data_IF_914466627920
#
_entry.id   IF_914466627920
#
_cell.length_a   1.000
_cell.length_b   1.000
_cell.length_c   1.000
_cell.angle_alpha   90.00
_cell.angle_beta   90.00
_cell.angle_gamma   90.00
#
_symmetry.space_group_name_H-M   'P 1'
#
loop_
_entity.id
_entity.type
_entity.pdbx_description
1 polymer ?
#
# COMPACT_ATOMS: atom_id res chain seq x y z
N UNK A 1 5.15 -6.10 42.85
CA UNK A 1 4.68 -4.64 42.42
C UNK A 1 6.06 -3.35 41.31
N UNK A 2 6.86 -4.68 40.51
CA UNK A 2 7.57 -3.77 40.06
C UNK A 2 8.38 -4.58 38.97
N UNK A 3 6.81 -5.36 38.20
CA UNK A 3 7.40 -6.23 37.01
C UNK A 3 5.92 -6.25 36.41
N UNK A 4 4.68 -5.82 36.62
CA UNK A 4 3.85 -5.58 35.63
C UNK A 4 4.10 -4.11 35.24
N UNK A 5 4.43 -3.15 35.83
CA UNK A 5 4.52 -1.58 35.43
C UNK A 5 5.77 -1.47 34.39
N UNK A 6 6.73 -2.88 34.01
CA UNK A 6 7.97 -2.60 33.42
C UNK A 6 7.26 -3.45 31.96
N UNK A 7 6.34 -4.52 32.26
CA UNK A 7 5.48 -5.11 30.77
C UNK A 7 4.40 -3.77 30.41
N UNK A 8 4.01 -3.31 31.20
CA UNK A 8 2.87 -2.30 30.26
C UNK A 8 3.40 -1.37 29.71
N UNK A 9 4.88 -1.32 30.79
CA UNK A 9 6.14 -0.28 30.04
C UNK A 9 6.93 -0.79 28.70
N UNK A 10 6.59 -2.00 28.29
CA UNK A 10 7.52 -3.13 27.28
C UNK A 10 6.52 -2.99 26.13
N UNK A 11 5.18 -3.16 26.14
CA UNK A 11 4.21 -3.79 25.11
C UNK A 11 3.67 -2.47 24.76
N UNK A 12 3.27 -1.72 25.30
CA UNK A 12 3.28 -0.06 24.59
C UNK A 12 5.01 1.04 23.80
N UNK A 13 5.59 -0.40 24.15
CA UNK A 13 6.73 0.25 23.79
C UNK A 13 7.55 -0.34 22.61
N UNK A 14 7.32 -1.45 21.80
CA UNK A 14 7.91 -1.93 20.64
C UNK A 14 6.50 -1.15 19.65
N UNK A 15 5.39 -0.77 20.07
CA UNK A 15 4.37 -0.07 19.39
C UNK A 15 4.78 1.36 19.24
N UNK A 16 6.17 1.83 19.85
CA UNK A 16 6.48 3.11 19.27
C UNK A 16 7.75 3.04 19.16
N UNK A 17 8.61 2.23 19.68
CA UNK A 17 9.98 2.09 19.68
C UNK A 17 10.86 2.17 18.12
N UNK A 18 9.40 1.52 17.24
CA UNK A 18 9.67 1.79 15.47
C UNK A 18 9.84 3.29 14.59
N UNK A 19 9.07 4.13 16.01
CA UNK A 19 9.10 5.63 16.07
C UNK A 19 10.47 6.40 16.82
N UNK A 20 11.16 5.34 16.85
CA UNK A 20 12.02 5.88 18.11
C UNK A 20 13.48 5.51 17.41
N UNK A 21 13.64 4.09 16.56
CA UNK A 21 15.02 3.93 15.81
C UNK A 21 15.38 4.77 14.94
N UNK A 22 16.03 6.41 15.20
CA UNK A 22 16.30 7.22 14.22
C UNK A 22 17.05 8.22 15.27
N UNK A 23 17.86 7.62 16.25
CA UNK A 23 18.67 8.66 16.79
C UNK A 23 19.99 7.91 17.01
N UNK A 24 21.23 7.76 16.59
CA UNK A 24 22.16 8.77 15.73
C UNK A 24 22.94 8.36 14.52
N UNK A 25 22.02 9.37 13.19
CA UNK A 25 23.59 9.55 12.24
C UNK A 25 22.30 11.03 12.03
N UNK A 26 23.70 11.90 11.94
CA UNK A 26 23.79 13.19 11.76
C UNK A 26 22.55 13.63 10.93
N UNK A 27 21.87 14.76 11.63
CA UNK A 27 21.19 15.28 10.85
C UNK A 27 20.83 15.05 9.51
N UNK A 28 20.06 14.15 8.45
CA UNK A 28 19.57 14.78 7.06
C UNK A 28 19.49 15.68 7.03
N UNK A 29 20.51 16.80 6.58
CA UNK A 29 19.96 18.60 6.32
C UNK A 29 18.58 18.24 6.32
N UNK A 30 17.66 18.46 6.71
CA UNK A 30 15.83 18.97 5.85
C UNK A 30 16.41 19.86 5.47
N UNK A 31 17.49 20.27 4.18
CA UNK A 31 17.16 20.98 2.96
C UNK A 31 15.71 20.49 2.74
N UNK A 32 14.85 21.96 3.23
CA UNK A 32 13.84 22.02 2.54
C UNK A 32 13.89 21.28 1.06
N UNK A 33 13.32 20.38 0.80
CA UNK A 33 13.60 19.70 -0.65
C UNK A 33 13.12 21.12 -1.83
N UNK A 34 14.08 21.56 -2.28
CA UNK A 34 14.23 22.80 -3.13
C UNK A 34 13.38 22.10 -3.95
N UNK A 35 12.52 23.52 -4.71
CA UNK A 35 12.41 23.05 -6.03
C UNK A 35 13.34 23.39 -6.55
N UNK A 36 14.28 23.23 -6.71
CA UNK A 36 15.34 22.77 -7.42
C UNK A 36 16.20 21.26 -7.30
N UNK A 37 15.48 20.40 -7.00
CA UNK A 37 16.06 19.15 -6.70
C UNK A 37 15.88 18.84 -8.04
N UNK A 38 17.14 18.51 -9.16
CA UNK A 38 17.55 18.22 -10.62
C UNK A 38 16.30 18.46 -11.37
N UNK A 39 16.00 19.38 -12.29
CA UNK A 39 15.33 19.47 -13.37
C UNK A 39 15.27 18.43 -14.30
N UNK A 40 16.13 17.33 -14.27
CA UNK A 40 16.43 16.34 -14.88
C UNK A 40 15.73 14.96 -14.18
N UNK A 41 15.52 14.52 -13.09
CA UNK A 41 15.05 13.51 -12.44
C UNK A 41 13.42 13.01 -12.72
N UNK A 42 13.18 12.53 -13.22
CA UNK A 42 11.57 11.74 -13.49
C UNK A 42 11.40 11.75 -12.19
N UNK A 43 10.01 11.44 -11.26
CA UNK A 43 9.37 11.39 -10.64
C UNK A 43 9.02 9.81 -10.59
N UNK A 44 9.48 9.41 -9.41
CA UNK A 44 9.32 8.03 -9.11
C UNK A 44 8.51 7.62 -7.89
N UNK A 45 8.28 6.84 -7.62
CA UNK A 45 7.27 6.25 -6.60
C UNK A 45 8.40 5.30 -5.08
N UNK A 46 8.21 5.98 -4.31
CA UNK A 46 8.92 5.71 -3.31
C UNK A 46 8.62 4.16 -2.60
N UNK A 47 9.76 3.74 -2.63
CA UNK A 47 9.45 1.86 -2.17
C UNK A 47 8.64 1.73 -0.39
N UNK A 48 8.65 2.98 0.10
CA UNK A 48 8.62 3.00 1.74
C UNK A 48 7.57 4.11 1.66
N UNK A 49 6.98 4.68 0.77
CA UNK A 49 6.04 5.69 1.13
C UNK A 49 4.87 5.52 1.80
N UNK A 50 4.15 4.32 2.18
CA UNK A 50 3.12 4.06 2.96
C UNK A 50 3.30 3.73 4.22
N UNK A 51 4.94 3.18 4.90
CA UNK A 51 5.58 3.79 5.59
C UNK A 51 6.04 4.84 6.48
N UNK A 52 6.72 5.88 5.55
CA UNK A 52 6.22 6.78 5.85
C UNK A 52 5.62 8.06 5.97
N UNK A 53 4.35 7.45 5.62
CA UNK A 53 3.34 8.15 5.73
C UNK A 53 2.78 7.93 7.23
N UNK A 54 2.56 6.29 7.89
CA UNK A 54 1.99 6.10 8.63
C UNK A 54 2.87 6.52 10.06
N UNK A 55 4.47 6.43 9.73
CA UNK A 55 5.22 6.97 11.13
C UNK A 55 5.75 8.20 11.16
N UNK A 56 4.85 8.99 10.33
CA UNK A 56 4.45 10.61 10.43
C UNK A 56 3.26 10.93 10.86
N UNK A 57 2.53 10.21 10.37
CA UNK A 57 1.05 10.43 11.38
C UNK A 57 0.78 9.74 12.92
N UNK A 58 1.62 8.99 13.35
CA UNK A 58 1.69 8.22 14.73
C UNK A 58 2.80 8.82 15.48
N UNK A 59 3.76 9.47 14.84
CA UNK A 59 4.29 10.72 15.40
C UNK A 59 3.62 11.67 15.79
N UNK A 60 2.96 12.64 14.50
CA UNK A 60 2.39 14.07 15.36
C UNK A 60 1.29 13.23 15.81
N UNK A 61 0.64 12.48 16.05
CA UNK A 61 -0.78 11.95 16.64
C UNK A 61 -0.90 11.73 18.63
N UNK A 62 0.72 10.68 18.83
CA UNK A 62 0.91 9.63 19.62
C UNK A 62 1.45 10.52 21.18
N UNK A 63 0.49 9.78 21.81
CA UNK A 63 1.23 10.60 23.73
C UNK A 63 1.41 9.39 24.52
N UNK A 64 1.90 9.45 25.62
CA UNK A 64 2.00 8.83 26.98
C UNK A 64 0.54 8.42 27.16
N UNK A 65 -0.04 7.05 27.41
CA UNK A 65 -1.11 6.70 28.16
C UNK A 65 -2.09 7.01 27.07
N UNK A 66 -2.25 7.52 25.70
CA UNK A 66 -3.14 7.44 25.33
C UNK A 66 -4.19 6.22 24.69
N UNK A 67 -5.49 6.21 25.19
CA UNK A 67 -5.80 4.95 25.13
C UNK A 67 -6.33 4.51 23.52
N UNK A 68 -6.22 3.38 23.18
CA UNK A 68 -6.23 2.88 21.32
C UNK A 68 -7.50 3.45 20.80
N UNK A 69 -8.71 3.29 21.36
CA UNK A 69 -9.66 3.91 20.48
C UNK A 69 -9.46 5.74 20.26
N UNK A 70 -9.09 6.03 21.12
CA UNK A 70 -8.43 7.58 20.73
C UNK A 70 -7.49 8.13 19.91
N UNK A 71 -5.98 7.04 19.80
CA UNK A 71 -5.40 6.66 18.73
C UNK A 71 -5.86 6.61 17.34
N UNK A 72 -6.65 5.53 17.47
CA UNK A 72 -7.43 4.90 16.13
C UNK A 72 -8.04 5.98 15.48
N UNK A 73 -9.14 6.67 16.49
CA UNK A 73 -9.88 8.10 15.89
C UNK A 73 -9.37 9.34 15.42
N UNK A 74 -7.87 9.64 15.85
CA UNK A 74 -6.96 10.70 15.70
C UNK A 74 -6.32 10.23 14.28
N UNK A 75 -5.62 8.82 14.07
CA UNK A 75 -5.04 7.94 13.19
C UNK A 75 -5.64 8.51 11.77
N UNK A 76 -7.44 7.90 11.93
CA UNK A 76 -8.38 7.79 10.96
C UNK A 76 -8.55 9.83 10.59
N UNK A 77 -8.81 10.45 11.07
CA UNK A 77 -8.45 11.69 10.95
C UNK A 77 -7.62 12.63 10.15
N UNK A 78 -6.76 12.07 10.81
CA UNK A 78 -5.17 12.67 10.23
C UNK A 78 -4.75 12.12 9.13
N UNK A 79 -5.18 10.74 8.53
CA UNK A 79 -5.20 10.44 7.55
C UNK A 79 -5.74 10.46 6.62
N UNK A 80 -7.00 11.09 6.81
CA UNK A 80 -8.46 11.29 5.82
C UNK A 80 -7.75 12.92 5.48
N UNK A 81 -7.23 13.83 6.55
CA UNK A 81 -7.03 15.05 6.10
C UNK A 81 -5.35 15.20 5.15
N UNK A 82 -4.85 14.26 5.28
CA UNK A 82 -3.50 14.49 4.21
C UNK A 82 -4.18 13.70 2.91
N UNK A 83 -4.93 12.74 2.87
CA UNK A 83 -5.65 12.04 1.98
C UNK A 83 -7.29 12.37 1.79
N UNK A 84 -6.99 13.91 1.31
CA UNK A 84 -9.17 13.57 1.31
C UNK A 84 -9.65 12.83 -0.18
N UNK A 85 -10.35 12.36 0.09
CA UNK A 85 -11.38 11.66 -0.76
C UNK A 85 -12.78 12.35 -0.41
N UNK A 86 -13.71 12.77 -1.57
CA UNK A 86 -14.45 13.12 -1.50
C UNK A 86 -15.56 11.90 -1.58
N UNK A 87 -16.67 11.83 -0.65
CA UNK A 87 -17.13 10.41 -0.66
C UNK A 87 -18.76 11.27 -1.40
N UNK A 88 -19.30 9.92 -2.31
CA UNK A 88 -20.75 9.91 -2.66
C UNK A 88 -20.17 11.16 -4.44
N UNK A 89 -18.75 11.11 -5.20
CA UNK A 89 -18.66 11.83 -6.58
C UNK A 89 -19.19 10.98 -7.25
N UNK A 90 -20.25 11.33 -8.35
CA UNK A 90 -20.50 10.46 -9.57
C UNK A 90 -19.08 10.44 -10.30
N UNK A 91 -18.23 11.34 -10.17
CA UNK A 91 -16.31 11.72 -11.29
C UNK A 91 -15.53 11.95 -10.10
N UNK A 92 -14.73 11.15 -10.72
CA UNK A 92 -13.28 11.21 -9.38
C UNK A 92 -12.51 11.66 -10.85
N UNK A 93 -11.06 11.72 -9.73
CA UNK A 93 -9.69 12.20 -10.57
C UNK A 93 -8.86 10.80 -10.12
N UNK A 94 -7.59 10.55 -11.31
CA UNK A 94 -6.62 9.54 -10.68
C UNK A 94 -6.64 10.19 -9.57
N UNK A 95 -6.04 11.05 -8.77
CA UNK A 95 -5.72 11.84 -7.78
C UNK A 95 -6.05 11.08 -6.73
N UNK A 96 -7.75 11.09 -7.09
CA UNK A 96 -8.77 10.53 -5.80
C UNK A 96 -8.24 9.15 -5.53
N UNK A 97 -8.23 8.08 -6.52
CA UNK A 97 -7.93 6.73 -6.32
C UNK A 97 -6.61 6.78 -5.95
N UNK A 98 -5.65 7.37 -6.16
CA UNK A 98 -4.38 7.46 -5.58
C UNK A 98 -4.21 7.52 -4.05
N UNK A 99 -5.55 8.37 -3.52
CA UNK A 99 -5.77 8.61 -2.16
C UNK A 99 -6.03 7.73 -1.70
N UNK A 100 -7.43 6.83 -2.31
CA UNK A 100 -8.20 6.13 -1.85
C UNK A 100 -7.30 4.68 -1.36
N UNK A 101 -6.28 4.69 -2.79
CA UNK A 101 -5.55 3.15 -2.51
C UNK A 101 -4.26 3.23 -1.50
N UNK A 102 -3.58 4.85 -1.29
CA UNK A 102 -2.90 5.18 -0.02
C UNK A 102 -3.55 5.12 1.57
N UNK A 103 -4.69 5.66 1.12
CA UNK A 103 -5.06 5.47 2.58
C UNK A 103 -5.21 4.00 2.90
N UNK A 104 -5.67 3.16 1.69
CA UNK A 104 -6.50 1.84 2.41
C UNK A 104 -4.71 1.37 2.71
N UNK A 105 -4.02 1.30 2.11
CA UNK A 105 -2.02 0.91 2.24
C UNK A 105 -1.89 0.63 3.57
N UNK A 106 -1.56 2.41 3.88
CA UNK A 106 -1.44 2.69 5.40
C UNK A 106 -2.20 2.20 6.33
N UNK A 107 -3.60 1.89 5.98
CA UNK A 107 -4.65 1.51 7.36
C UNK A 107 -4.29 -0.29 6.98
N UNK A 108 -4.15 -0.77 6.45
CA UNK A 108 -3.44 -2.30 6.73
C UNK A 108 -2.33 -2.41 6.78
N UNK A 109 -1.29 -1.50 6.92
CA UNK A 109 -0.04 -1.17 7.64
C UNK A 109 -0.52 -1.34 9.41
N UNK A 110 -0.83 -0.15 9.22
CA UNK A 110 -1.28 -0.15 10.71
C UNK A 110 -1.86 -1.42 11.39
N UNK A 111 -2.91 -2.11 10.80
CA UNK A 111 -3.62 -3.27 11.29
C UNK A 111 -2.71 -4.32 11.17
N UNK A 112 -1.65 -4.54 10.29
CA UNK A 112 -0.54 -5.44 10.11
C UNK A 112 -0.42 -5.46 11.84
N UNK A 113 0.57 -4.18 12.01
CA UNK A 113 0.79 -3.77 13.47
C UNK A 113 -0.05 -4.30 14.67
N UNK A 114 -0.95 -3.96 14.59
CA UNK A 114 -1.97 -3.96 16.07
C UNK A 114 -2.21 -5.51 16.29
N UNK A 115 -2.36 -6.27 15.04
CA UNK A 115 -2.36 -7.64 14.83
C UNK A 115 -1.03 -8.70 15.38
N UNK A 116 0.36 -7.97 15.06
CA UNK A 116 1.60 -8.62 15.96
C UNK A 116 1.28 -8.41 17.24
N UNK A 117 0.86 -7.26 17.21
CA UNK A 117 0.52 -6.57 18.94
C UNK A 117 -0.70 -7.56 19.54
N UNK A 118 -1.45 -8.10 19.32
CA UNK A 118 -1.86 -8.90 19.67
C UNK A 118 -2.19 -10.16 19.48
N UNK A 119 -0.54 -10.86 18.66
CA UNK A 119 -0.36 -12.27 18.91
C UNK A 119 0.66 -11.91 19.79
N UNK A 120 1.28 -11.10 20.59
CA UNK A 120 2.03 -11.28 21.66
C UNK A 120 1.49 -10.81 23.15
N UNK A 121 0.25 -10.30 22.83
CA UNK A 121 -0.51 -10.38 24.16
C UNK A 121 -1.32 -12.14 24.09
N UNK A 122 -1.29 -12.62 23.06
CA UNK A 122 -1.16 -14.42 23.22
C UNK A 122 -0.04 -15.20 23.90
N UNK A 123 1.08 -14.55 23.43
CA UNK A 123 2.18 -15.36 24.55
C UNK A 123 2.14 -14.89 25.60
N UNK A 124 1.33 -13.83 25.87
CA UNK A 124 1.62 -13.21 27.45
C UNK A 124 0.64 -14.44 28.36
N UNK A 125 -0.74 -14.45 28.28
CA UNK A 125 -1.44 -15.42 28.43
C UNK A 125 -0.66 -16.27 29.37
N UNK A 126 -1.26 -16.31 30.76
CA UNK A 126 -0.98 -17.40 31.88
C UNK A 126 -0.07 -16.77 32.89
N UNK A 127 0.76 -15.96 32.59
CA UNK A 127 1.49 -15.00 32.91
C UNK A 127 0.82 -14.08 34.45
N UNK A 128 1.55 -13.99 35.61
CA UNK A 128 1.45 -14.00 36.78
C UNK A 128 0.50 -12.17 36.45
N UNK A 129 -0.81 -12.37 36.81
CA UNK A 129 -1.60 -10.78 36.62
C UNK A 129 -2.26 -10.89 34.91
N UNK A 130 -1.89 -12.03 34.19
CA UNK A 130 -2.56 -11.46 32.99
C UNK A 130 -3.21 -13.29 32.31
N UNK A 131 -4.95 -13.41 32.51
CA UNK A 131 -5.96 -14.26 32.64
C UNK A 131 -6.78 -14.49 31.51
N UNK A 132 -7.57 -15.25 31.24
CA UNK A 132 -8.20 -15.40 30.37
C UNK A 132 -9.19 -14.39 30.20
N UNK A 133 -9.87 -13.41 31.20
CA UNK A 133 -10.39 -12.58 31.12
C UNK A 133 -9.95 -11.00 30.65
N UNK A 134 -9.16 -10.93 30.81
CA UNK A 134 -8.25 -10.19 30.18
C UNK A 134 -7.76 -9.70 29.07
N UNK A 135 -7.15 -10.82 28.42
CA UNK A 135 -6.95 -11.48 27.16
C UNK A 135 -8.28 -11.55 26.69
N UNK A 136 -9.66 -12.11 26.85
CA UNK A 136 -10.75 -11.82 25.93
C UNK A 136 -11.23 -10.36 26.06
N UNK A 137 -10.94 -9.73 27.22
CA UNK A 137 -11.32 -7.95 26.99
C UNK A 137 -10.59 -7.36 26.17
N UNK A 138 -9.31 -7.88 25.87
CA UNK A 138 -8.12 -7.07 25.00
C UNK A 138 -8.16 -7.69 23.77
N UNK A 139 -8.93 -8.49 23.17
CA UNK A 139 -8.92 -8.90 22.19
C UNK A 139 -10.61 -8.36 21.54
N UNK A 140 -11.53 -8.48 22.48
CA UNK A 140 -12.76 -8.00 21.88
C UNK A 140 -12.55 -6.13 21.60
N UNK A 141 -11.58 -5.44 22.33
CA UNK A 141 -11.42 -4.32 22.18
C UNK A 141 -10.18 -4.10 21.19
N UNK A 142 -9.39 -4.77 20.70
CA UNK A 142 -8.78 -4.72 19.21
C UNK A 142 -9.61 -4.75 18.41
N UNK A 143 -10.41 -5.96 18.44
CA UNK A 143 -11.71 -6.49 17.03
C UNK A 143 -12.44 -4.97 17.01
N UNK A 144 -13.19 -4.54 17.99
CA UNK A 144 -13.85 -3.79 17.99
C UNK A 144 -12.98 -2.09 17.19
N UNK A 145 -11.91 -1.99 17.57
CA UNK A 145 -11.19 -0.90 17.22
C UNK A 145 -10.97 -1.07 15.50
N UNK A 146 -10.20 -2.32 15.14
CA UNK A 146 -10.00 -2.98 13.83
C UNK A 146 -11.41 -2.37 12.78
N UNK A 147 -12.41 -2.62 13.43
CA UNK A 147 -13.86 -2.92 12.85
C UNK A 147 -14.38 -1.38 12.75
N UNK A 148 -14.52 -0.59 13.67
CA UNK A 148 -14.36 0.84 13.64
C UNK A 148 -13.73 1.69 12.35
N UNK A 149 -12.45 1.67 12.33
CA UNK A 149 -11.15 2.14 11.72
C UNK A 149 -11.41 1.07 10.02
N UNK A 150 -11.77 0.48 9.69
CA UNK A 150 -12.16 -0.15 8.42
C UNK A 150 -13.43 0.62 8.15
N UNK A 151 -14.50 0.60 8.83
CA UNK A 151 -16.10 1.42 8.61
C UNK A 151 -15.25 2.89 8.06
N UNK A 152 -14.44 3.71 8.97
CA UNK A 152 -14.31 5.20 9.36
C UNK A 152 -13.33 5.43 7.28
N UNK A 153 -12.97 4.67 7.18
CA UNK A 153 -12.09 4.62 6.09
C UNK A 153 -12.35 3.72 4.75
N UNK A 154 -14.12 3.27 4.56
CA UNK A 154 -14.32 2.94 3.70
C UNK A 154 -14.12 3.24 2.26
N UNK A 155 -13.88 1.86 1.40
CA UNK A 155 -13.95 2.30 0.09
C UNK A 155 -15.84 2.87 -0.74
N UNK A 156 -16.01 3.78 -1.01
CA UNK A 156 -17.49 3.77 -1.82
C UNK A 156 -18.06 3.09 0.03
N UNK A 157 -19.49 2.45 -0.33
CA UNK A 157 -19.89 1.57 0.94
C UNK A 157 -19.47 0.58 1.14
N UNK A 158 -18.61 -0.11 0.94
CA UNK A 158 -17.80 -1.54 1.45
C UNK A 158 -16.99 -0.84 2.30
N UNK A 159 -16.51 -1.65 3.52
CA UNK A 159 -15.62 -1.64 4.19
C UNK A 159 -14.42 -2.68 4.32
N UNK A 160 -13.52 -2.21 4.74
CA UNK A 160 -12.42 -3.24 4.76
C UNK A 160 -12.81 -4.52 5.83
N UNK A 161 -13.28 -4.65 6.41
CA UNK A 161 -13.42 -5.57 7.84
C UNK A 161 -14.79 -5.90 8.33
N UNK A 162 -15.54 -7.19 8.48
CA UNK A 162 -16.65 -7.26 8.95
C UNK A 162 -15.84 -8.28 9.77
N UNK A 163 -17.04 -8.19 10.82
CA UNK A 163 -17.20 -9.13 12.03
C UNK A 163 -18.38 -10.47 11.36
N UNK A 164 -17.57 -11.78 11.88
CA UNK A 164 -17.87 -12.87 11.16
C UNK A 164 -19.40 -13.40 12.11
N UNK A 165 -20.65 -12.97 11.38
CA UNK A 165 -21.63 -13.26 12.43
C UNK A 165 -21.80 -14.79 12.24
N UNK A 166 -22.68 -15.57 13.10
CA UNK A 166 -23.22 -17.34 12.72
C UNK A 166 -23.82 -17.53 11.29
N UNK A 167 -24.21 -16.75 10.64
CA UNK A 167 -24.30 -16.65 9.64
C UNK A 167 -23.37 -16.57 8.24
N UNK A 168 -22.86 -17.83 7.58
CA UNK A 168 -21.95 -18.17 6.89
C UNK A 168 -21.75 -16.58 5.88
N UNK A 169 -21.27 -15.79 5.94
CA UNK A 169 -21.01 -14.53 5.36
C UNK A 169 -19.85 -15.19 4.20
N UNK A 170 -20.64 -15.23 2.86
CA UNK A 170 -19.58 -15.71 1.77
C UNK A 170 -18.73 -14.63 1.85
N UNK A 171 -17.25 -15.04 1.98
CA UNK A 171 -15.82 -14.06 1.66
C UNK A 171 -15.90 -13.55 0.40
N UNK A 172 -16.17 -12.49 0.04
CA UNK A 172 -17.00 -12.23 -1.32
C UNK A 172 -15.79 -11.13 -1.92
N UNK A 173 -15.56 -10.59 -3.04
CA UNK A 173 -14.92 -9.32 -3.73
C UNK A 173 -15.33 -8.30 -3.65
N UNK A 174 -15.35 -7.11 -2.73
CA UNK A 174 -16.01 -6.05 -2.96
C UNK A 174 -15.19 -5.62 -4.40
N UNK A 175 -16.15 -4.97 -5.40
CA UNK A 175 -15.71 -3.70 -6.29
C UNK A 175 -16.68 -2.58 -6.83
N UNK A 176 -15.30 -1.86 -6.92
CA UNK A 176 -15.95 -0.38 -6.92
C UNK A 176 -15.83 0.39 -7.91
N UNK A 177 -16.78 1.00 -8.78
CA UNK A 177 -16.26 1.36 -9.95
C UNK A 177 -16.36 2.68 -9.67
N UNK A 178 -15.34 3.71 -10.69
CA UNK A 178 -15.25 4.83 -10.72
C UNK A 178 -15.40 5.57 -11.89
N UNK A 179 -15.65 7.20 -12.25
CA UNK A 179 -15.75 7.74 -13.55
C UNK A 179 -14.79 8.53 -13.31
N UNK A 180 -13.92 8.41 -13.69
CA UNK A 180 -12.54 8.76 -14.10
C UNK A 180 -12.07 9.91 -15.19
N UNK A 181 -11.69 11.19 -15.31
CA UNK A 181 -11.26 12.10 -16.41
C UNK A 181 -9.62 11.13 -16.83
N UNK A 182 -9.94 11.27 -18.25
CA UNK A 182 -8.72 10.47 -18.97
C UNK A 182 -8.16 10.95 -20.27
N UNK A 183 -7.09 11.71 -20.54
CA UNK A 183 -6.66 12.43 -21.17
C UNK A 183 -7.91 13.32 -22.16
N UNK A 184 -8.99 13.62 -21.86
CA UNK A 184 -9.76 14.80 -22.23
C UNK A 184 -11.14 13.53 -22.63
N UNK A 185 -11.11 12.59 -22.59
CA UNK A 185 -12.68 11.50 -22.33
C UNK A 185 -12.68 11.06 -20.95
N UNK A 186 -13.60 10.13 -20.63
CA UNK A 186 -14.28 9.82 -19.65
C UNK A 186 -13.52 8.06 -19.53
N UNK A 187 -13.47 7.48 -18.40
CA UNK A 187 -12.97 5.72 -18.16
C UNK A 187 -13.55 5.55 -17.21
N UNK A 188 -14.10 4.70 -17.05
CA UNK A 188 -14.51 3.78 -16.23
C UNK A 188 -13.39 3.01 -15.22
N UNK A 189 -12.82 2.91 -13.90
CA UNK A 189 -11.53 2.47 -13.21
C UNK A 189 -12.16 1.72 -12.04
N UNK A 190 -12.23 0.53 -12.06
CA UNK A 190 -12.46 -0.49 -10.82
C UNK A 190 -11.39 -0.78 -10.25
N UNK A 191 -11.89 -0.59 -8.24
CA UNK A 191 -11.09 -1.04 -7.52
C UNK A 191 -11.47 -2.16 -6.80
N UNK A 192 -11.37 -3.67 -6.82
CA UNK A 192 -11.66 -4.48 -6.35
C UNK A 192 -10.64 -5.31 -4.95
N UNK A 193 -11.34 -5.40 -4.04
CA UNK A 193 -10.23 -5.74 -2.52
C UNK A 193 -11.64 -6.86 -2.20
N UNK A 194 -10.69 -7.30 -1.08
CA UNK A 194 -11.35 -8.13 -0.40
C UNK A 194 -11.49 -7.90 1.24
N UNK A 195 -12.80 -8.11 1.84
CA UNK A 195 -13.45 -7.04 3.17
C UNK A 195 -12.69 -8.76 3.81
N UNK A 196 -11.91 -8.13 5.01
CA UNK A 196 -11.21 -9.54 5.96
C UNK A 196 -12.25 -9.33 7.15
N UNK A 197 -12.92 -10.73 7.24
CA UNK A 197 -13.51 -11.23 8.50
C UNK A 197 -12.23 -10.75 9.55
N UNK A 198 -12.87 -9.82 10.29
CA UNK A 198 -12.06 -10.01 11.75
C UNK A 198 -13.35 -11.09 12.92
N UNK A 199 -12.39 -12.11 13.27
CA UNK A 199 -13.61 -12.76 14.57
C UNK A 199 -12.28 -14.13 14.75
N UNK A 200 -12.57 -13.48 16.49
CA UNK A 200 -11.89 -14.84 17.23
C UNK A 200 -13.66 -15.25 18.10
N UNK A 201 -14.28 -16.53 17.19
CA UNK A 201 -15.10 -16.94 18.66
C UNK A 201 -14.35 -17.49 19.77
N UNK A 202 -14.57 -16.87 20.73
CA UNK A 202 -14.07 -17.64 22.07
C UNK A 202 -15.29 -18.46 22.73
N UNK A 203 -16.65 -18.49 22.02
CA UNK A 203 -17.67 -19.50 22.22
C UNK A 203 -17.51 -20.92 22.12
N UNK A 204 -15.77 -21.18 21.39
CA UNK A 204 -16.13 -22.56 21.17
C UNK A 204 -15.17 -23.60 21.60
N UNK A 205 -15.13 -23.97 22.69
CA UNK A 205 -14.70 -24.73 23.41
C UNK A 205 -14.68 -24.82 25.02
N UNK A 206 -16.56 -24.86 25.26
CA UNK A 206 -16.55 -25.49 26.52
C UNK A 206 -17.41 -26.88 26.18
N UNK A 207 -16.13 -27.81 25.26
CA UNK A 207 -16.33 -29.11 25.26
C UNK A 207 -15.50 -29.45 26.58
N UNK A 208 -16.52 -30.25 27.44
CA UNK A 208 -16.59 -31.15 28.41
C UNK A 208 -15.19 -31.78 28.50
N UNK A 209 -14.13 -31.94 29.36
CA UNK A 209 -13.36 -32.52 29.66
C UNK A 209 -11.68 -31.92 29.72
N UNK A 210 -11.31 -31.95 30.56
CA UNK A 210 -10.14 -32.13 31.61
C UNK A 210 -9.41 -31.48 33.11
N UNK A 211 -8.90 -32.13 33.46
CA UNK A 211 -8.39 -32.25 35.04
C UNK A 211 -7.07 -31.38 34.99
N UNK A 212 -7.15 -31.10 33.83
CA UNK A 212 -5.65 -29.96 33.63
C UNK A 212 -5.57 -28.60 33.12
N UNK A 213 -5.44 -27.61 34.31
CA UNK A 213 -5.60 -26.55 33.53
C UNK A 213 -4.78 -25.64 32.39
N UNK A 214 -3.68 -26.25 32.32
CA UNK A 214 -1.96 -26.07 31.58
C UNK A 214 -2.64 -26.40 30.18
N UNK A 215 -2.95 -27.51 30.17
CA UNK A 215 -3.05 -28.41 28.60
C UNK A 215 -4.04 -27.41 28.00
N UNK A 216 -5.33 -27.29 28.92
CA UNK A 216 -6.23 -26.07 28.04
C UNK A 216 -6.08 -24.77 27.38
N UNK A 217 -5.11 -24.19 28.58
CA UNK A 217 -4.28 -22.92 28.01
C UNK A 217 -3.56 -22.80 26.88
N UNK A 218 -2.85 -24.24 26.78
CA UNK A 218 -1.91 -24.17 25.86
C UNK A 218 -2.80 -24.26 24.01
N UNK A 219 -3.75 -25.03 24.23
CA UNK A 219 -4.67 -25.40 23.08
C UNK A 219 -5.53 -24.44 22.70
N UNK A 220 -5.67 -23.55 23.69
CA UNK A 220 -6.50 -22.26 23.57
C UNK A 220 -5.18 -20.88 22.78
N UNK A 221 -4.07 -20.78 23.42
CA UNK A 221 -3.04 -20.07 22.70
C UNK A 221 -2.63 -20.53 21.09
N UNK A 222 -3.24 -21.83 21.14
CA UNK A 222 -2.42 -22.16 19.90
C UNK A 222 -3.25 -22.14 18.44
N UNK A 223 -4.67 -22.17 19.15
CA UNK A 223 -6.11 -21.83 18.46
C UNK A 223 -6.24 -20.36 17.47
N UNK A 224 -5.64 -19.40 18.93
CA UNK A 224 -6.09 -18.06 18.82
C UNK A 224 -4.63 -17.61 17.91
N UNK A 225 -3.13 -17.92 17.79
CA UNK A 225 -2.03 -17.76 17.02
C UNK A 225 -2.57 -18.27 15.85
N UNK A 226 -3.66 -19.62 15.53
CA UNK A 226 -3.36 -19.81 14.32
C UNK A 226 -4.33 -19.01 13.66
N UNK A 227 -5.55 -18.39 14.01
CA UNK A 227 -6.10 -17.65 13.54
C UNK A 227 -5.85 -16.77 13.23
N UNK A 228 -4.57 -15.93 14.10
CA UNK A 228 -4.22 -14.46 13.98
C UNK A 228 -3.28 -14.84 12.82
N UNK A 229 -2.30 -15.68 12.69
CA UNK A 229 -1.69 -16.18 11.82
C UNK A 229 -2.28 -15.78 10.34
N UNK A 230 -3.34 -16.81 10.06
CA UNK A 230 -4.38 -16.68 8.99
C UNK A 230 -4.07 -15.06 8.67
N UNK A 231 -5.10 -14.44 9.58
CA UNK A 231 -4.98 -13.11 9.57
C UNK A 231 -4.12 -12.68 8.94
N UNK A 232 -3.01 -11.97 9.38
CA UNK A 232 -2.04 -11.52 9.12
C UNK A 232 -1.17 -11.78 7.78
N UNK A 233 -1.17 -13.53 7.52
CA UNK A 233 -1.27 -13.67 6.04
C UNK A 233 -2.23 -12.51 5.03
N UNK A 234 -3.33 -12.77 5.37
CA UNK A 234 -4.37 -12.50 4.34
C UNK A 234 -4.36 -10.70 4.34
N UNK A 235 -4.06 -9.98 5.61
CA UNK A 235 -3.46 -8.52 5.69
C UNK A 235 -2.75 -8.60 4.75
N UNK A 236 -1.27 -8.89 4.65
CA UNK A 236 -0.13 -8.53 4.02
C UNK A 236 -0.25 -8.80 2.63
N UNK A 237 -1.25 -9.70 2.12
CA UNK A 237 -1.96 -9.55 0.70
C UNK A 237 -2.77 -9.13 0.22
N UNK A 238 -3.93 -8.21 1.19
CA UNK A 238 -4.71 -7.06 0.33
C UNK A 238 -3.87 -5.94 0.65
N UNK A 239 -3.02 -5.91 1.81
CA UNK A 239 -2.08 -4.42 1.49
C UNK A 239 -0.59 -4.69 0.37
N UNK A 240 -0.91 -5.67 -0.32
CA UNK A 240 0.26 -6.08 -1.54
C UNK A 240 -0.84 -5.65 -2.50
N UNK A 241 -2.12 -5.74 -2.77
CA UNK A 241 -2.95 -5.67 -3.37
C UNK A 241 -3.09 -3.69 -3.70
N UNK A 242 -3.20 -2.79 -2.35
CA UNK A 242 -3.27 -1.68 -2.29
C UNK A 242 -2.22 -1.11 -2.60
N UNK A 243 -1.09 -1.64 -2.34
CA UNK A 243 0.59 -1.14 -3.00
C UNK A 243 0.23 -1.31 -4.19
N UNK A 244 -0.19 -1.85 -5.07
CA UNK A 244 -0.03 -2.35 -6.45
C UNK A 244 -1.51 -0.74 -7.14
N UNK A 245 -2.27 -0.87 -6.40
CA UNK A 245 -3.47 0.53 -6.87
C UNK A 245 -2.77 1.93 -6.35
N UNK A 246 -1.97 2.17 -4.94
CA UNK A 246 -1.17 3.27 -4.81
C UNK A 246 -0.46 3.31 -6.39
N UNK A 247 0.69 2.89 -6.72
CA UNK A 247 1.94 2.94 -7.81
C UNK A 247 0.87 3.28 -8.73
N UNK A 248 0.02 2.26 -9.06
CA UNK A 248 -0.68 2.21 -10.48
C UNK A 248 -1.35 3.81 -10.65
N UNK A 249 -2.17 4.18 -9.85
CA UNK A 249 -2.88 5.52 -9.65
C UNK A 249 -1.91 6.73 -9.76
N UNK A 250 -0.83 6.69 -9.33
CA UNK A 250 0.55 7.28 -9.01
C UNK A 250 0.70 7.97 -10.32
N UNK A 251 1.05 6.89 -11.49
CA UNK A 251 1.23 7.29 -12.41
C UNK A 251 0.88 7.66 -13.37
N UNK A 252 -1.03 7.10 -13.06
CA UNK A 252 -1.69 7.84 -14.02
C UNK A 252 -1.83 9.19 -13.88
N UNK A 253 -1.68 9.44 -12.02
CA UNK A 253 -2.47 10.93 -11.83
C UNK A 253 -1.52 11.98 -12.17
N UNK A 254 -0.16 11.45 -12.38
CA UNK A 254 0.87 11.83 -13.06
C UNK A 254 1.07 12.64 -14.64
N UNK A 255 0.50 11.51 -15.12
CA UNK A 255 0.30 11.53 -16.63
C UNK A 255 -0.71 11.79 -17.02
N UNK A 256 -1.91 12.18 -16.38
CA UNK A 256 -3.05 13.15 -16.36
C UNK A 256 -2.66 15.07 -15.65
N UNK A 257 -1.95 14.77 -14.72
CA UNK A 257 -1.66 15.98 -14.72
C UNK A 257 -0.81 16.88 -15.82
N UNK A 258 0.09 16.44 -16.18
CA UNK A 258 1.04 16.89 -16.85
C UNK A 258 0.16 17.26 -18.68
N UNK A 259 -1.15 16.23 -18.79
CA UNK A 259 -2.02 16.66 -19.91
C UNK A 259 -2.79 17.99 -19.30
N UNK A 260 -3.22 17.87 -18.39
CA UNK A 260 -4.21 19.47 -17.38
C UNK A 260 -2.90 20.25 -17.62
N UNK A 261 -1.98 20.57 -17.40
CA UNK A 261 -0.86 21.46 -17.63
C UNK A 261 -0.33 22.03 -18.89
N UNK A 262 -0.05 21.18 -19.65
CA UNK A 262 -0.12 21.34 -20.66
C UNK A 262 -1.46 22.07 -22.05
N UNK A 263 -2.50 21.59 -21.42
CA UNK A 263 -3.55 22.19 -21.82
C UNK A 263 -4.34 23.66 -21.04
N UNK A 264 -3.80 23.30 -20.48
CA UNK A 264 -4.42 25.36 -19.82
C UNK A 264 -3.46 26.04 -20.34
N UNK A 265 -2.27 25.94 -20.45
CA UNK A 265 -1.64 26.52 -21.58
C UNK A 265 -1.76 26.81 -22.82
N UNK A 266 -2.93 26.39 -23.15
CA UNK A 266 -3.22 26.26 -24.73
C UNK A 266 -4.04 27.59 -24.65
N UNK A 267 -4.01 28.26 -24.60
CA UNK A 267 -4.63 30.01 -25.55
C UNK A 267 -3.92 30.56 -26.61
N UNK A 268 -5.01 29.64 -27.32
CA UNK A 268 -4.72 29.93 -29.00
C UNK A 268 -3.68 29.26 -30.05
N UNK A 269 -3.26 27.70 -29.66
CA UNK A 269 -2.09 26.80 -30.14
C UNK A 269 -3.13 26.13 -31.55
N UNK A 270 -2.06 25.62 -32.62
CA UNK A 270 -2.46 25.22 -33.91
C UNK A 270 -2.35 23.35 -33.79
N UNK A 271 -3.00 22.70 -34.17
CA UNK A 271 -3.54 21.10 -34.32
C UNK A 271 -1.62 20.69 -33.78
N UNK A 272 -0.75 20.82 -34.12
CA UNK A 272 0.36 20.39 -34.74
C UNK A 272 1.16 20.49 -32.89
N UNK A 273 0.71 21.17 -32.16
CA UNK A 273 1.66 21.10 -31.25
C UNK A 273 1.00 20.23 -29.82
N UNK A 274 -0.60 20.13 -30.34
CA UNK A 274 -1.25 18.97 -29.31
C UNK A 274 -0.58 17.27 -29.96
N UNK A 275 -0.12 17.24 -30.81
CA UNK A 275 0.31 15.68 -31.06
C UNK A 275 1.68 15.62 -30.29
N UNK A 276 2.56 16.74 -30.44
CA UNK A 276 3.71 17.10 -29.76
C UNK A 276 3.69 16.74 -28.17
N UNK A 277 2.57 17.58 -27.72
CA UNK A 277 2.19 17.41 -26.49
C UNK A 277 1.96 15.98 -25.77
N UNK A 278 1.36 15.32 -26.79
CA UNK A 278 0.53 14.08 -26.08
C UNK A 278 2.33 13.00 -26.25
N UNK A 279 2.98 13.21 -27.18
CA UNK A 279 4.52 12.48 -27.17
C UNK A 279 5.23 13.10 -26.32
N UNK A 280 5.06 14.28 -26.03
CA UNK A 280 5.94 14.43 -24.18
C UNK A 280 5.26 13.77 -23.45
N UNK A 281 4.07 13.60 -23.09
CA UNK A 281 3.49 12.93 -21.84
C UNK A 281 3.75 11.61 -21.59
N UNK A 282 3.98 11.41 -23.44
CA UNK A 282 4.02 9.42 -23.12
C UNK A 282 5.58 9.32 -22.69
N UNK A 283 6.41 9.94 -23.17
CA UNK A 283 7.87 9.64 -23.11
C UNK A 283 8.22 10.01 -21.57
N UNK A 284 8.06 11.25 -20.94
CA UNK A 284 8.34 11.63 -19.47
C UNK A 284 7.56 10.30 -18.57
N UNK A 285 6.42 10.12 -18.98
CA UNK A 285 5.30 9.01 -18.05
C UNK A 285 6.27 7.85 -18.19
N UNK A 286 6.61 7.48 -19.28
CA UNK A 286 7.31 6.32 -19.61
C UNK A 286 8.78 5.93 -18.90
N UNK A 287 9.51 7.06 -18.79
CA UNK A 287 10.57 7.08 -18.44
C UNK A 287 10.54 6.93 -17.08
N UNK A 288 9.52 7.83 -16.41
CA UNK A 288 9.51 7.66 -14.97
C UNK A 288 9.13 6.23 -14.12
N UNK A 289 8.10 5.58 -15.32
CA UNK A 289 7.33 4.27 -14.38
C UNK A 289 8.73 3.22 -14.84
N UNK A 290 9.62 3.43 -15.72
CA UNK A 290 10.76 2.37 -16.13
C UNK A 290 11.56 2.31 -15.10
N UNK A 291 11.91 4.19 -14.90
CA UNK A 291 12.76 4.42 -13.54
C UNK A 291 12.82 3.36 -12.35
N UNK A 292 11.09 3.30 -12.25
CA UNK A 292 10.78 2.61 -10.77
C UNK A 292 11.02 1.23 -10.69
N UNK A 293 11.00 0.36 -12.32
CA UNK A 293 11.25 -0.63 -12.92
C UNK A 293 12.27 -0.94 -12.46
N UNK A 294 13.53 -0.12 -12.71
CA UNK A 294 14.67 -0.21 -12.66
C UNK A 294 15.24 -0.34 -11.35
N UNK A 295 14.54 0.40 -10.19
CA UNK A 295 15.40 0.32 -9.01
C UNK A 295 14.43 -0.78 -8.12
N UNK A 296 13.47 -1.08 -8.57
CA UNK A 296 12.46 -2.24 -8.14
C UNK A 296 13.47 -3.18 -8.02
N UNK A 297 14.44 -3.35 -9.98
CA UNK A 297 14.91 -4.59 -10.09
C UNK A 297 16.38 -4.71 -9.06
N UNK A 298 16.81 -3.65 -9.35
CA UNK A 298 18.18 -3.27 -8.92
C UNK A 298 18.60 -4.21 -6.84
N UNK A 299 16.77 -3.56 -6.52
CA UNK A 299 17.14 -3.93 -5.00
C UNK A 299 16.49 -5.51 -4.65
N UNK A 300 16.05 -6.37 -5.75
CA UNK A 300 15.35 -7.99 -6.09
C UNK A 300 16.88 -8.20 -5.88
N UNK A 301 17.64 -7.63 -6.91
CA UNK A 301 18.99 -8.08 -7.03
C UNK A 301 19.83 -8.36 -5.59
N UNK A 302 20.20 -7.55 -5.19
CA UNK A 302 20.49 -6.90 -4.13
C UNK A 302 20.42 -8.32 -2.84
N UNK A 303 19.66 -9.50 -3.20
CA UNK A 303 18.94 -10.60 -2.31
C UNK A 303 18.48 -10.00 -0.89
N UNK A 304 18.28 -9.36 -0.52
CA UNK A 304 17.84 -8.89 1.01
C UNK A 304 16.31 -8.74 1.20
N UNK A 305 15.30 -9.33 0.25
CA UNK A 305 14.32 -10.02 0.36
C UNK A 305 13.59 -11.09 0.55
N UNK A 306 12.72 -11.28 1.59
CA UNK A 306 11.88 -12.43 1.59
C UNK A 306 10.87 -12.95 0.74
N UNK A 307 9.69 -13.96 0.43
CA UNK A 307 9.22 -14.50 -1.12
C UNK A 307 8.22 -13.79 -0.76
N UNK A 308 7.88 -13.05 -0.20
CA UNK A 308 6.60 -12.16 -0.35
C UNK A 308 7.04 -10.72 -0.76
N UNK A 309 7.73 -10.13 -0.63
CA UNK A 309 8.94 -9.25 -0.87
C UNK A 309 9.00 -8.98 -2.05
N UNK A 310 9.45 -10.38 -2.64
CA UNK A 310 9.80 -10.53 -4.34
C UNK A 310 8.53 -10.44 -4.88
N UNK A 311 7.42 -11.54 -4.61
CA UNK A 311 6.05 -11.29 -5.16
C UNK A 311 5.49 -10.10 -5.32
N UNK A 312 5.58 -8.84 -3.56
CA UNK A 312 5.14 -7.38 -4.31
C UNK A 312 5.74 -7.11 -4.90
N UNK A 313 7.17 -6.63 -5.38
CA UNK A 313 7.79 -6.00 -6.28
C UNK A 313 7.50 -6.56 -7.62
N UNK A 314 7.44 -7.92 -7.93
CA UNK A 314 6.91 -8.62 -9.02
C UNK A 314 5.43 -8.20 -9.58
N UNK A 315 4.95 -8.33 -8.83
CA UNK A 315 3.22 -6.94 -9.02
C UNK A 315 3.27 -5.63 -9.55
N UNK A 316 4.25 -5.02 -8.55
CA UNK A 316 4.43 -3.15 -8.86
C UNK A 316 5.03 -3.39 -10.21
N UNK A 317 6.30 -4.27 -10.69
CA UNK A 317 6.45 -4.24 -12.23
C UNK A 317 5.73 -4.03 -13.45
N UNK A 318 4.86 -5.88 -13.23
CA UNK A 318 3.73 -6.08 -14.02
C UNK A 318 2.94 -5.06 -13.96
N UNK A 319 2.30 -4.48 -12.89
CA UNK A 319 1.62 -3.31 -12.50
C UNK A 319 1.96 -2.07 -13.84
N UNK A 320 3.35 -1.19 -13.54
CA UNK A 320 4.32 -0.63 -14.46
C UNK A 320 3.91 -0.36 -15.64
N UNK A 321 4.25 -1.90 -15.70
CA UNK A 321 4.53 -2.58 -17.84
C UNK A 321 2.65 -1.82 -18.20
N UNK A 322 1.98 -2.42 -17.64
CA UNK A 322 0.47 -2.22 -18.18
C UNK A 322 0.20 -0.72 -17.76
N UNK A 323 0.69 0.18 -16.98
CA UNK A 323 0.58 1.30 -17.15
C UNK A 323 1.28 2.13 -18.25
N UNK A 324 2.35 1.15 -18.97
CA UNK A 324 3.12 2.32 -19.73
C UNK A 324 2.24 1.80 -20.89
N UNK A 325 1.57 0.36 -21.29
CA UNK A 325 0.73 0.18 -22.41
C UNK A 325 -0.51 1.14 -22.59
N UNK A 326 -0.99 1.32 -21.35
CA UNK A 326 -2.45 1.73 -21.06
C UNK A 326 -2.04 3.56 -21.47
N UNK A 327 -0.97 4.22 -21.24
CA UNK A 327 -0.63 5.73 -21.38
C UNK A 327 -0.53 5.70 -22.90
N UNK A 328 0.29 4.67 -23.25
CA UNK A 328 0.62 4.70 -24.73
C UNK A 328 -0.70 4.60 -25.51
N UNK A 329 -1.41 4.19 -25.03
CA UNK A 329 -2.98 3.63 -26.03
C UNK A 329 -3.71 5.03 -25.90
N UNK A 330 -3.39 5.88 -24.64
CA UNK A 330 -4.57 6.74 -24.28
C UNK A 330 -3.61 7.63 -25.16
N UNK A 331 -2.66 8.06 -25.38
CA UNK A 331 -1.78 9.34 -26.17
C UNK A 331 -1.80 9.14 -27.78
N UNK A 332 -2.63 8.25 -28.23
CA UNK A 332 -2.23 7.80 -29.56
C UNK A 332 -1.35 7.12 -30.11
N UNK A 333 -0.57 5.84 -29.37
CA UNK A 333 0.56 5.58 -29.39
C UNK A 333 0.50 4.12 -30.07
N UNK A 334 1.41 3.15 -30.03
CA UNK A 334 1.25 1.91 -30.71
C UNK A 334 0.84 0.91 -29.17
N UNK A 335 -0.13 -0.02 -29.64
CA UNK A 335 -0.38 -1.12 -28.82
C UNK A 335 0.70 -2.16 -28.42
N UNK A 336 2.10 -2.37 -29.08
CA UNK A 336 2.81 -3.12 -29.02
C UNK A 336 4.11 -2.22 -28.47
N UNK A 337 4.33 -1.10 -27.51
CA UNK A 337 5.08 -0.32 -26.81
C UNK A 337 6.40 -1.21 -26.26
N UNK A 338 5.16 -1.49 -25.35
CA UNK A 338 6.07 -3.32 -24.36
C UNK A 338 6.92 -3.79 -24.47
N UNK A 339 6.27 -4.56 -25.83
CA UNK A 339 7.51 -5.43 -26.60
C UNK A 339 8.46 -4.44 -27.55
N UNK A 340 7.95 -3.65 -28.02
CA UNK A 340 9.30 -3.07 -28.52
C UNK A 340 10.43 -2.58 -27.84
N UNK A 341 9.71 -1.94 -26.21
CA UNK A 341 10.84 -1.45 -25.42
C UNK A 341 11.38 -2.62 -24.53
N UNK A 342 10.93 -4.18 -25.31
CA UNK A 342 11.79 -5.41 -24.66
C UNK A 342 10.96 -5.63 -23.02
N UNK A 343 10.08 -4.86 -22.80
CA UNK A 343 9.51 -4.89 -21.29
C UNK A 343 7.93 -5.88 -21.17
N UNK A 344 8.18 -6.40 -22.34
CA UNK A 344 7.03 -7.79 -22.76
C UNK A 344 7.66 -8.46 -24.01
N UNK A 345 7.57 -9.49 -23.81
CA UNK A 345 8.19 -10.81 -24.76
C UNK A 345 7.24 -10.67 -25.88
N UNK A 346 7.47 -11.12 -27.07
CA UNK A 346 6.47 -11.34 -28.25
C UNK A 346 5.39 -11.66 -27.96
N UNK A 347 5.01 -13.09 -26.92
CA UNK A 347 3.62 -13.28 -26.86
C UNK A 347 2.88 -12.65 -25.79
N UNK A 348 3.94 -11.43 -25.26
CA UNK A 348 2.70 -10.14 -24.69
C UNK A 348 3.07 -11.21 -22.93
N UNK A 349 4.10 -12.10 -22.30
CA UNK A 349 4.71 -12.39 -21.39
C UNK A 349 5.30 -11.13 -20.78
N UNK A 350 4.94 -10.33 -19.73
CA UNK A 350 6.17 -9.34 -18.83
C UNK A 350 7.24 -9.93 -18.25
N UNK A 351 8.04 -8.65 -18.27
CA UNK A 351 9.59 -8.37 -18.43
C UNK A 351 9.23 -8.98 -16.63
N UNK A 352 9.92 -9.99 -16.12
CA UNK A 352 9.75 -10.93 -14.49
C UNK A 352 11.52 -11.03 -14.43
N UNK A 353 10.56 -9.68 -12.88
CA UNK A 353 11.95 -9.73 -12.11
C UNK A 353 11.84 -10.48 -10.98
N UNK A 354 11.38 -11.76 -10.32
CA UNK A 354 10.38 -12.49 -9.76
C UNK A 354 11.91 -13.24 -8.77
N UNK A 355 13.34 -13.53 -9.88
CA UNK A 355 14.90 -13.93 -9.16
C UNK A 355 15.45 -12.58 -8.92
N UNK A 356 16.65 -12.80 -7.92
CA UNK A 356 17.81 -11.90 -8.56
C UNK A 356 18.60 -12.37 -9.92
N UNK A 357 18.82 -13.52 -9.84
CA UNK A 357 19.16 -14.05 -11.82
C UNK A 357 18.07 -13.37 -12.30
N UNK A 358 16.88 -13.35 -12.65
CA UNK A 358 16.05 -13.00 -13.40
C UNK A 358 16.22 -11.20 -13.30
N UNK A 359 16.55 -10.18 -12.31
CA UNK A 359 16.14 -9.12 -12.02
C UNK A 359 17.72 -8.96 -12.75
N UNK A 360 18.70 -9.40 -12.72
CA UNK A 360 20.10 -9.15 -13.11
C UNK A 360 20.38 -9.45 -14.37
N UNK A 361 19.59 -10.25 -14.90
CA UNK A 361 18.94 -10.78 -16.38
C UNK A 361 18.25 -8.96 -16.85
N UNK A 362 17.21 -8.86 -16.44
CA UNK A 362 16.27 -7.84 -16.72
C UNK A 362 16.59 -6.52 -16.82
N UNK A 363 17.51 -5.79 -15.88
CA UNK A 363 18.78 -4.49 -15.60
C UNK A 363 19.10 -3.87 -17.01
N UNK A 364 19.91 -4.97 -17.70
CA UNK A 364 20.07 -4.28 -18.74
C UNK A 364 19.28 -4.50 -19.92
N UNK A 365 18.12 -4.91 -20.20
CA UNK A 365 16.57 -4.62 -21.15
C UNK A 365 16.50 -3.35 -20.43
N UNK A 366 16.89 -3.09 -18.59
CA UNK A 366 15.73 -2.28 -18.59
C UNK A 366 16.53 -0.53 -18.95
N UNK A 367 18.19 -1.06 -19.17
CA UNK A 367 18.75 0.40 -18.96
C UNK A 367 18.62 0.57 -20.60
N UNK A 368 18.87 -0.20 -21.41
CA UNK A 368 18.34 -0.08 -22.85
C UNK A 368 17.09 0.79 -22.96
N UNK A 369 15.78 0.23 -22.82
CA UNK A 369 14.24 0.92 -22.84
C UNK A 369 15.05 2.10 -22.46
N UNK A 370 15.19 2.74 -21.63
CA UNK A 370 15.72 4.00 -20.89
C UNK A 370 16.35 4.61 -21.61
N UNK A 371 17.43 3.76 -22.65
CA UNK A 371 18.59 4.68 -23.37
C UNK A 371 17.51 5.19 -24.30
N UNK A 372 16.66 4.02 -24.81
CA UNK A 372 16.14 4.69 -25.88
C UNK A 372 14.87 5.43 -26.20
N UNK A 373 14.12 5.68 -24.79
CA UNK A 373 13.40 6.95 -24.46
C UNK A 373 13.99 8.15 -24.26
N UNK A 374 15.32 7.88 -23.67
CA UNK A 374 15.52 9.35 -23.48
C UNK A 374 16.72 9.72 -24.80
N UNK A 375 17.03 8.98 -25.71
CA UNK A 375 17.15 9.32 -27.01
C UNK A 375 16.00 10.01 -27.49
N UNK A 376 15.46 9.28 -27.68
CA UNK A 376 14.00 9.43 -28.63
C UNK A 376 13.27 11.08 -27.82
N UNK A 377 13.21 11.46 -26.45
CA UNK A 377 13.22 12.63 -26.14
C UNK A 377 13.82 13.34 -26.76
N UNK A 378 15.27 13.30 -26.39
CA UNK A 378 15.98 14.52 -27.00
C UNK A 378 15.95 14.98 -28.43
N UNK A 379 15.54 13.49 -29.52
CA UNK A 379 15.10 14.03 -30.78
C UNK A 379 14.41 14.57 -31.02
N UNK A 380 12.88 14.67 -30.53
CA UNK A 380 11.70 15.79 -30.24
C UNK A 380 11.22 17.03 -29.71
N UNK A 381 12.03 17.13 -28.44
CA UNK A 381 12.63 17.71 -27.38
C UNK A 381 14.08 17.90 -27.18
N UNK A 382 14.41 18.81 -28.20
CA UNK A 382 16.09 19.50 -27.18
C UNK A 382 16.58 20.32 -26.20
#
# INVERSE_FOLDING_TARGET
MLRIDFLKKLSFTALLVAGIRTQTASEPNLRQISENAHKDQLPTYPMAEAEKIKREIVTKIYKEGMELDSFLKLFSEELKTQFPVLENSNTSTYRTLYYVSIRSEVLFLLVITLVEVWQNFCLQFGLEGYGKKEFESDSIQIQNGLYSLGEKLKVGDNPHFFIRTKEKSVWLPSKVDFLVSWFGSKKTESIQFFPLPLGMNFESEESNSSQNSQETNHNSIHSVLSILNQLLSHLKMNRALWHQYSVRFYYFDFAEREYLKKQNQRKGITKNQKSLDLLTIRYTSFASAIQTIKERAFHMQSGVYHGMDRQNQQMVVSSLVKVVGQISLATGGDADVCKRLRLANHYGGILSVSTAAMAKESLSLIDDALSVLQKERKVYFP
#
